data_IF_204986434677
#
_entry.id   IF_204986434677
#
_cell.length_a   1.000
_cell.length_b   1.000
_cell.length_c   1.000
_cell.angle_alpha   90.00
_cell.angle_beta   90.00
_cell.angle_gamma   90.00
#
_symmetry.space_group_name_H-M   'P 1'
#
loop_
_entity.id
_entity.type
_entity.pdbx_description
1 polymer ?
#
# COMPACT_ATOMS: atom_id res chain seq x y z
N UNK A 1 10.69 26.79 7.86
CA UNK A 1 10.54 25.95 6.77
C UNK A 1 9.29 25.64 7.57
N UNK A 2 8.29 26.17 7.37
CA UNK A 2 6.40 26.04 7.59
C UNK A 2 6.35 24.01 7.74
N UNK A 3 6.74 23.40 8.93
CA UNK A 3 6.33 21.91 8.79
C UNK A 3 4.55 21.92 8.18
N UNK A 4 4.57 21.70 7.04
CA UNK A 4 3.21 21.30 6.29
C UNK A 4 2.21 19.75 7.45
N UNK A 5 1.40 20.20 7.94
CA UNK A 5 0.53 19.68 8.75
C UNK A 5 0.63 18.30 8.09
N UNK A 6 0.31 17.07 8.65
CA UNK A 6 0.17 15.87 8.52
C UNK A 6 -1.68 15.74 8.03
N UNK A 7 -2.36 16.06 8.49
CA UNK A 7 -3.71 15.47 8.05
C UNK A 7 -3.94 16.79 6.84
N UNK A 8 -4.40 16.11 5.84
CA UNK A 8 -4.96 17.15 4.57
C UNK A 8 -6.49 16.67 4.52
N UNK A 9 -7.30 17.29 5.27
CA UNK A 9 -9.08 17.16 5.19
C UNK A 9 -9.34 16.48 3.75
N UNK A 10 -9.27 17.49 2.48
CA UNK A 10 -9.25 17.38 1.35
C UNK A 10 -9.07 16.18 0.85
N UNK A 11 -8.11 15.32 1.40
CA UNK A 11 -7.27 14.03 0.61
C UNK A 11 -6.98 12.60 2.22
N UNK A 12 -7.55 11.81 1.29
CA UNK A 12 -7.04 10.65 2.03
C UNK A 12 -5.73 10.25 1.35
N UNK A 13 -5.74 10.37 0.26
CA UNK A 13 -4.06 9.25 -0.36
C UNK A 13 -3.19 10.63 0.57
N UNK A 14 -3.46 12.08 0.35
CA UNK A 14 -2.13 12.75 0.55
C UNK A 14 -1.85 12.64 2.37
N UNK A 15 -3.30 12.57 3.21
CA UNK A 15 -2.80 12.60 4.58
C UNK A 15 -2.36 11.14 4.73
N UNK A 16 -2.40 9.42 4.51
CA UNK A 16 -2.10 8.80 4.39
C UNK A 16 -0.61 8.28 3.74
N UNK A 17 -0.12 9.60 2.76
CA UNK A 17 1.30 9.30 2.00
C UNK A 17 2.20 10.30 3.01
N UNK A 18 1.40 11.10 3.52
CA UNK A 18 2.44 11.99 5.14
C UNK A 18 2.29 11.25 5.96
N UNK A 19 1.87 10.42 6.45
CA UNK A 19 1.81 9.49 7.74
C UNK A 19 3.04 8.11 7.11
N UNK A 20 3.11 8.11 5.78
CA UNK A 20 3.93 7.13 6.06
C UNK A 20 5.65 7.64 5.62
N UNK A 21 5.73 8.90 5.20
CA UNK A 21 7.09 9.66 5.50
C UNK A 21 7.47 10.14 6.27
N UNK A 22 6.42 9.86 7.86
CA UNK A 22 6.58 10.12 9.10
C UNK A 22 7.15 8.90 9.81
N UNK A 23 6.31 7.88 9.27
CA UNK A 23 6.86 6.03 9.95
C UNK A 23 8.22 6.00 9.13
N UNK A 24 8.66 6.54 7.79
CA UNK A 24 9.69 6.24 6.91
C UNK A 24 10.78 7.44 7.55
N UNK A 25 10.92 7.99 8.42
CA UNK A 25 11.68 9.21 9.03
C UNK A 25 12.07 10.02 8.12
N UNK A 26 10.99 10.39 6.83
CA UNK A 26 11.34 11.48 5.35
C UNK A 26 10.72 12.73 5.97
N UNK A 27 10.36 12.97 6.93
CA UNK A 27 9.47 13.90 7.62
C UNK A 27 9.44 13.73 9.05
N UNK A 28 9.33 15.03 9.75
CA UNK A 28 9.92 15.22 11.07
C UNK A 28 8.54 15.13 11.77
N UNK A 29 7.63 14.99 12.72
CA UNK A 29 6.77 14.83 13.50
C UNK A 29 6.46 15.64 14.77
N UNK A 30 5.64 15.95 14.81
CA UNK A 30 4.63 16.19 16.34
C UNK A 30 3.66 15.25 16.22
N UNK A 31 3.88 14.61 17.50
CA UNK A 31 2.94 13.17 18.09
C UNK A 31 1.65 13.65 18.17
N UNK A 32 0.79 15.23 18.20
CA UNK A 32 -0.20 15.63 18.09
C UNK A 32 -0.59 15.61 16.63
N UNK A 33 0.25 15.73 15.89
CA UNK A 33 -0.33 16.21 14.28
C UNK A 33 -0.04 14.83 13.57
N UNK A 34 0.34 14.03 14.11
CA UNK A 34 0.27 12.14 13.95
C UNK A 34 -1.47 11.74 14.39
N UNK A 35 -1.38 12.23 15.49
CA UNK A 35 -2.74 11.50 16.32
C UNK A 35 -3.82 12.24 15.39
N UNK A 36 -3.73 13.43 15.22
CA UNK A 36 -5.00 14.08 15.16
C UNK A 36 -5.28 13.29 12.62
N UNK A 37 -4.08 13.32 12.46
CA UNK A 37 -4.27 12.52 11.04
C UNK A 37 -5.06 11.06 11.34
N UNK A 38 -4.17 10.04 12.30
CA UNK A 38 -4.81 9.21 12.28
C UNK A 38 -6.32 9.09 13.14
N UNK A 39 -6.63 9.97 13.65
CA UNK A 39 -8.40 9.79 13.88
C UNK A 39 -9.12 10.25 13.40
N UNK A 40 -8.86 11.33 12.35
CA UNK A 40 -9.67 11.24 11.29
C UNK A 40 -9.86 10.56 10.18
N UNK A 41 -8.29 9.46 9.86
CA UNK A 41 -8.48 8.76 9.32
C UNK A 41 -9.29 7.10 9.66
N UNK A 42 -9.54 7.30 10.80
CA UNK A 42 -10.35 5.99 11.31
C UNK A 42 -11.80 6.66 11.48
N UNK A 43 -11.86 8.14 11.52
CA UNK A 43 -13.79 8.29 11.22
C UNK A 43 -14.43 8.39 10.14
N UNK A 44 -13.15 7.62 8.97
CA UNK A 44 -13.50 7.21 7.14
C UNK A 44 -13.79 6.03 7.11
N UNK A 45 -13.88 5.53 8.17
CA UNK A 45 -14.15 3.88 8.25
C UNK A 45 -16.02 3.88 7.87
N UNK A 46 -16.00 2.68 6.90
CA UNK A 46 -17.98 2.45 6.94
C UNK A 46 -18.43 3.94 6.43
N UNK A 47 -17.91 5.15 5.73
CA UNK A 47 -19.06 5.81 5.46
C UNK A 47 -19.45 5.68 3.89
N UNK A 48 -20.29 6.21 3.46
CA UNK A 48 -21.38 6.06 2.18
C UNK A 48 -20.50 5.89 1.38
N UNK A 49 -20.00 4.86 0.25
CA UNK A 49 -19.93 4.72 -1.01
C UNK A 49 -18.16 4.02 -0.46
N UNK A 50 -17.52 3.89 0.57
CA UNK A 50 -17.00 2.98 0.93
C UNK A 50 -16.82 1.58 0.24
N UNK A 51 -15.92 1.23 0.25
CA UNK A 51 -15.59 0.06 -0.72
C UNK A 51 -15.27 -1.37 0.21
N UNK A 52 -16.29 -2.30 0.45
CA UNK A 52 -16.34 -3.01 1.85
C UNK A 52 -16.29 -2.63 3.19
N UNK A 53 -16.72 -1.52 3.39
CA UNK A 53 -17.22 -0.83 4.48
C UNK A 53 -15.47 -0.67 5.74
N UNK A 54 -14.51 -0.55 4.34
CA UNK A 54 -13.24 0.06 4.78
C UNK A 54 -13.16 1.65 4.48
N UNK A 55 -11.93 2.37 4.52
CA UNK A 55 -12.39 3.66 4.49
C UNK A 55 -12.66 4.65 3.18
N UNK A 56 -13.44 5.25 3.31
CA UNK A 56 -13.81 6.08 2.46
C UNK A 56 -13.09 6.86 1.75
N UNK A 57 -12.04 7.19 0.46
CA UNK A 57 -11.50 8.44 -0.14
C UNK A 57 -12.34 9.79 0.01
N UNK A 58 -11.63 10.56 -0.01
CA UNK A 58 -12.68 12.28 -0.43
C UNK A 58 -12.96 12.20 -1.69
N UNK A 59 -14.04 13.58 -2.07
CA UNK A 59 -14.27 13.82 -3.05
C UNK A 59 -13.30 13.78 -3.95
N UNK A 60 -12.35 14.74 -3.65
CA UNK A 60 -11.13 15.19 -4.21
C UNK A 60 -10.22 14.38 -4.83
N UNK A 61 -9.85 13.30 -3.75
CA UNK A 61 -9.10 11.88 -4.32
C UNK A 61 -9.96 11.18 -5.54
N UNK A 62 -11.30 11.27 -5.55
CA UNK A 62 -12.17 10.74 -6.82
C UNK A 62 -11.97 11.62 -8.06
N UNK A 63 -12.04 12.69 -7.66
CA UNK A 63 -12.18 13.65 -8.39
C UNK A 63 -11.46 14.33 -9.32
N UNK A 64 -9.91 14.35 -8.95
CA UNK A 64 -8.97 14.59 -9.28
C UNK A 64 -7.76 13.38 -9.96
N UNK A 65 -8.50 12.15 -9.28
CA UNK A 65 -7.44 10.86 -9.30
C UNK A 65 -6.16 11.05 -8.26
N UNK A 66 -6.53 9.60 -8.01
CA UNK A 66 -5.39 8.96 -6.98
C UNK A 66 -4.08 8.52 -7.69
N UNK A 67 -3.32 8.52 -6.97
CA UNK A 67 -1.80 7.52 -7.27
C UNK A 67 -1.28 6.52 -6.38
N UNK A 68 -0.34 5.98 -6.35
CA UNK A 68 -0.19 4.91 -5.54
C UNK A 68 1.05 5.66 -4.79
N UNK A 69 1.80 5.78 -3.43
CA UNK A 69 2.78 6.01 -2.58
C UNK A 69 3.87 6.19 -3.92
N UNK A 70 3.88 5.05 -4.83
CA UNK A 70 5.16 5.40 -6.10
C UNK A 70 5.29 5.99 -7.30
N UNK A 71 3.84 6.29 -7.19
CA UNK A 71 3.54 7.35 -7.96
C UNK A 71 2.91 6.99 -9.35
N UNK A 72 2.30 6.02 -9.23
CA UNK A 72 1.80 5.00 -10.39
C UNK A 72 0.33 5.50 -10.35
N UNK A 73 -0.27 6.08 -11.62
CA UNK A 73 -1.97 6.43 -11.74
C UNK A 73 -2.83 5.25 -11.35
N UNK A 74 -3.80 5.91 -10.55
CA UNK A 74 -4.98 4.46 -10.36
C UNK A 74 -5.89 5.28 -11.64
N UNK A 75 -6.60 4.34 -12.30
CA UNK A 75 -7.09 4.03 -13.44
C UNK A 75 -8.84 4.53 -13.66
N UNK A 76 -9.25 4.03 -12.27
CA UNK A 76 -10.57 4.52 -11.80
C UNK A 76 -11.30 4.64 -10.60
N UNK A 77 -12.25 5.18 -10.26
CA UNK A 77 -13.09 6.17 -8.80
C UNK A 77 -13.10 4.11 -8.31
N UNK A 78 -13.31 2.95 -8.78
CA UNK A 78 -13.62 2.17 -8.30
C UNK A 78 -12.05 1.34 -7.80
N UNK A 79 -11.00 1.33 -8.39
CA UNK A 79 -9.54 1.69 -8.32
C UNK A 79 -9.03 2.48 -6.85
N UNK A 80 -9.95 3.42 -7.05
CA UNK A 80 -9.37 4.58 -5.82
C UNK A 80 -10.20 3.91 -4.83
N UNK A 81 -11.32 3.56 -4.86
CA UNK A 81 -11.99 3.51 -3.51
C UNK A 81 -11.66 1.95 -2.89
N UNK A 82 -10.94 0.76 -3.50
CA UNK A 82 -10.42 -0.56 -3.54
C UNK A 82 -8.82 -0.13 -2.57
N UNK A 83 -8.28 1.07 -3.08
CA UNK A 83 -6.48 1.03 -2.96
C UNK A 83 -6.79 2.06 -1.95
N UNK A 84 -7.03 2.58 -1.71
CA UNK A 84 -6.95 3.82 -1.06
C UNK A 84 -7.78 3.48 0.44
N UNK A 85 -8.94 2.89 0.68
CA UNK A 85 -9.64 1.81 1.73
C UNK A 85 -8.44 0.80 1.96
N UNK A 86 -7.75 0.26 1.49
CA UNK A 86 -6.66 -0.79 1.84
C UNK A 86 -5.78 -0.60 2.54
N UNK A 87 -5.18 0.78 1.59
CA UNK A 87 -3.89 1.60 2.59
C UNK A 87 -4.06 2.25 3.70
N UNK A 88 -5.77 2.77 4.01
CA UNK A 88 -6.05 3.09 5.29
C UNK A 88 -5.69 2.21 6.47
N UNK A 89 -6.53 1.00 6.37
CA UNK A 89 -6.44 0.18 7.34
C UNK A 89 -5.13 -0.25 7.05
N UNK A 90 -4.24 -0.79 6.34
CA UNK A 90 -2.66 -0.84 6.40
C UNK A 90 -2.29 -0.10 7.28
N UNK A 91 -2.59 1.12 7.29
CA UNK A 91 -1.99 2.26 7.99
C UNK A 91 -2.32 2.53 9.19
N UNK A 92 -3.26 2.38 9.67
CA UNK A 92 -3.94 2.14 11.14
C UNK A 92 -3.07 0.87 12.32
N UNK A 93 -3.41 -0.18 11.50
CA UNK A 93 -2.75 -1.17 11.42
C UNK A 93 -1.28 -0.97 12.05
N UNK A 94 -0.42 -0.86 11.13
CA UNK A 94 0.52 -0.37 11.28
C UNK A 94 1.48 0.64 12.69
N UNK A 95 0.43 1.33 12.42
CA UNK A 95 0.47 2.30 13.51
C UNK A 95 -0.31 2.32 14.68
N UNK A 96 -0.39 0.78 15.04
CA UNK A 96 -1.15 -0.01 16.39
C UNK A 96 -2.67 0.56 16.74
N UNK A 97 -3.16 0.67 16.02
CA UNK A 97 -4.62 1.32 16.42
C UNK A 97 -5.61 -0.12 15.96
N UNK A 98 -4.96 -1.23 15.97
CA UNK A 98 -5.77 -2.33 15.61
C UNK A 98 -7.05 -2.85 16.18
N UNK A 99 -6.66 -2.16 17.84
CA UNK A 99 -7.97 -2.55 18.55
C UNK A 99 -9.61 -1.54 18.72
N UNK A 100 -9.13 -0.43 17.74
CA UNK A 100 -10.29 -0.01 17.40
C UNK A 100 -11.39 -0.47 16.70
N UNK A 101 -12.49 -0.08 17.41
CA UNK A 101 -13.82 -0.76 16.84
C UNK A 101 -13.69 -0.36 15.50
N UNK A 102 -13.32 1.12 14.75
CA UNK A 102 -13.11 1.24 13.42
C UNK A 102 -12.59 0.34 12.36
N UNK A 103 -11.25 -0.05 13.22
CA UNK A 103 -10.46 -0.97 12.55
C UNK A 103 -11.14 -2.70 12.55
N UNK A 104 -11.88 -2.87 13.32
CA UNK A 104 -12.53 -4.29 13.70
C UNK A 104 -13.63 -4.30 12.41
N UNK A 105 -14.45 -3.35 12.60
CA UNK A 105 -15.15 -3.49 11.18
C UNK A 105 -14.46 -3.30 9.86
N UNK A 106 -14.00 -2.76 9.59
CA UNK A 106 -12.87 -2.56 8.08
C UNK A 106 -12.16 -4.12 7.99
N UNK A 107 -11.54 -4.39 9.11
CA UNK A 107 -11.26 -6.47 9.31
C UNK A 107 -12.04 -6.69 8.79
N UNK A 108 -13.18 -6.70 9.60
CA UNK A 108 -14.41 -7.84 8.86
C UNK A 108 -14.82 -7.29 7.24
N UNK A 109 -14.92 -6.02 7.12
CA UNK A 109 -14.90 -5.60 5.27
C UNK A 109 -14.07 -6.15 4.27
N UNK A 110 -12.49 -6.04 4.84
CA UNK A 110 -11.47 -6.37 4.37
C UNK A 110 -11.75 -8.44 3.92
N UNK A 111 -12.21 -9.11 5.50
CA UNK A 111 -12.44 -10.41 5.18
C UNK A 111 -13.68 -11.11 4.03
N UNK A 112 -14.39 -9.92 3.92
CA UNK A 112 -15.71 -10.00 2.95
C UNK A 112 -14.95 -10.04 1.68
N UNK A 113 -13.58 -8.86 1.49
CA UNK A 113 -13.17 -8.98 0.05
C UNK A 113 -12.32 -10.42 -0.22
N UNK A 114 -11.89 -11.10 0.62
CA UNK A 114 -11.38 -12.36 0.47
C UNK A 114 -12.46 -13.23 0.04
N UNK A 115 -13.55 -13.49 0.72
CA UNK A 115 -14.65 -14.15 0.42
C UNK A 115 -14.88 -14.43 -1.00
N UNK A 116 -14.94 -12.82 -1.30
CA UNK A 116 -15.68 -13.09 -2.65
C UNK A 116 -14.82 -12.82 -3.69
N UNK A 117 -13.58 -13.36 -3.51
CA UNK A 117 -12.43 -13.38 -5.02
C UNK A 117 -10.84 -13.42 -4.28
N UNK A 118 -10.91 -12.93 -3.14
CA UNK A 118 -9.42 -12.69 -2.79
C UNK A 118 -8.63 -13.88 -2.69
N UNK A 119 -9.27 -15.32 -2.48
CA UNK A 119 -8.65 -16.53 -1.74
C UNK A 119 -7.93 -16.84 -2.82
N UNK A 120 -8.18 -16.52 -4.18
CA UNK A 120 -7.30 -16.64 -5.16
C UNK A 120 -5.80 -15.98 -5.01
N UNK A 121 -5.72 -15.34 -4.11
CA UNK A 121 -4.66 -14.97 -4.11
C UNK A 121 -4.15 -13.19 -5.23
N UNK A 122 -5.46 -12.84 -5.86
CA UNK A 122 -5.55 -11.78 -6.82
C UNK A 122 -7.08 -11.28 -6.63
N UNK A 123 -7.12 -9.83 -7.04
CA UNK A 123 -8.24 -9.17 -6.54
C UNK A 123 -8.07 -8.44 -7.64
N UNK A 124 -9.52 -7.57 -8.50
CA UNK A 124 -9.84 -6.75 -9.74
C UNK A 124 -8.83 -6.66 -10.65
N UNK A 125 -7.58 -5.96 -10.28
CA UNK A 125 -6.02 -6.20 -11.72
C UNK A 125 -5.01 -6.16 -11.00
N UNK A 126 -3.91 -5.89 -11.45
CA UNK A 126 -2.55 -6.01 -10.79
C UNK A 126 -2.35 -4.64 -10.04
N UNK A 127 -2.54 -3.89 -9.74
CA UNK A 127 -2.62 -3.08 -8.72
C UNK A 127 -3.38 -3.03 -7.79
N UNK A 128 -5.07 -3.45 -8.17
CA UNK A 128 -5.99 -4.04 -6.49
C UNK A 128 -5.03 -5.24 -5.84
N UNK A 129 -4.67 -6.14 -6.59
CA UNK A 129 -4.35 -7.34 -6.19
C UNK A 129 -2.40 -6.99 -5.13
N UNK A 130 -1.96 -6.18 -5.70
CA UNK A 130 -1.05 -5.69 -4.65
C UNK A 130 -1.48 -4.78 -3.75
N UNK A 131 -2.33 -3.98 -3.85
CA UNK A 131 -2.40 -3.58 -2.26
C UNK A 131 -3.50 -4.58 -1.34
N UNK A 132 -3.63 -5.40 -2.11
CA UNK A 132 -5.02 -6.59 -1.31
C UNK A 132 -3.61 -6.86 -0.78
N UNK A 133 -2.30 -7.73 -1.27
CA UNK A 133 -1.74 -8.55 -0.89
C UNK A 133 -0.43 -7.57 0.06
N UNK A 134 -0.31 -6.74 0.42
CA UNK A 134 -0.11 -6.06 1.26
C UNK A 134 -0.62 -5.24 2.54
N UNK A 135 -1.91 -5.16 2.07
CA UNK A 135 -3.09 -5.13 3.52
C UNK A 135 -3.01 -6.68 4.42
N UNK A 136 -2.96 -7.33 3.28
CA UNK A 136 -3.07 -8.95 3.66
C UNK A 136 -1.76 -9.57 4.85
N UNK A 137 -0.59 -8.93 4.47
CA UNK A 137 0.21 -8.60 5.04
C UNK A 137 0.39 -8.43 6.91
N UNK A 138 -0.56 -7.50 6.77
CA UNK A 138 -0.40 -6.61 8.00
C UNK A 138 -1.87 -7.42 9.24
N UNK A 139 -3.16 -7.14 8.06
CA UNK A 139 -4.37 -8.09 8.12
C UNK A 139 -4.31 -9.43 9.07
N UNK A 140 -3.28 -10.26 8.43
CA UNK A 140 -3.08 -11.83 9.29
C UNK A 140 -4.45 -12.68 9.60
N UNK A 141 -5.32 -12.77 8.18
CA UNK A 141 -6.44 -13.75 8.67
C UNK A 141 -5.88 -15.38 8.56
N UNK A 142 -6.51 -16.41 8.73
CA UNK A 142 -5.97 -17.47 9.66
C UNK A 142 -5.34 -17.71 7.82
N UNK A 143 -6.49 -17.72 6.49
CA UNK A 143 -5.57 -18.49 5.55
C UNK A 143 -4.88 -17.38 4.86
N UNK A 144 -3.80 -16.38 5.77
CA UNK A 144 -3.16 -15.58 4.68
C UNK A 144 -2.16 -16.05 3.97
N UNK A 145 -1.14 -17.10 4.77
CA UNK A 145 -0.19 -17.55 4.07
C UNK A 145 -0.30 -18.27 2.79
N UNK A 146 -1.79 -19.53 2.47
CA UNK A 146 -1.79 -19.54 1.64
C UNK A 146 -2.40 -18.74 0.53
N UNK A 147 -3.21 -17.53 0.98
CA UNK A 147 -3.40 -16.46 0.08
C UNK A 147 -2.40 -15.72 -0.70
N UNK A 148 -1.03 -15.65 0.40
CA UNK A 148 0.14 -14.88 0.00
C UNK A 148 0.64 -16.02 -1.34
N UNK A 149 1.27 -16.82 -1.32
CA UNK A 149 1.70 -17.97 -1.66
C UNK A 149 1.00 -17.61 -3.33
N UNK A 150 -0.37 -18.24 -3.32
CA UNK A 150 -1.23 -17.81 -4.61
C UNK A 150 -1.10 -16.71 -5.20
N UNK A 151 -0.35 -15.72 -4.88
CA UNK A 151 -0.46 -14.04 -5.35
C UNK A 151 0.85 -13.98 -5.71
N UNK A 152 1.30 -14.28 -4.80
CA UNK A 152 3.25 -14.70 -5.20
C UNK A 152 3.55 -15.56 -6.27
N UNK A 153 2.54 -16.86 -6.50
CA UNK A 153 3.04 -17.38 -7.55
C UNK A 153 2.36 -16.91 -9.03
N UNK A 154 1.08 -15.85 -8.78
CA UNK A 154 0.69 -15.15 -10.17
C UNK A 154 1.89 -13.90 -10.89
N UNK A 155 2.65 -13.52 -9.55
CA UNK A 155 3.84 -12.48 -9.66
C UNK A 155 4.86 -12.88 -10.46
N UNK A 156 5.13 -14.21 -10.09
CA UNK A 156 6.09 -15.36 -10.55
C UNK A 156 5.81 -16.01 -11.94
N UNK A 157 4.93 -16.22 -12.58
CA UNK A 157 4.18 -16.31 -13.66
C UNK A 157 4.21 -14.84 -14.47
N UNK A 158 4.10 -13.42 -13.95
CA UNK A 158 4.27 -12.76 -14.66
C UNK A 158 5.78 -11.74 -15.12
N UNK A 159 6.73 -12.95 -14.70
CA UNK A 159 8.33 -12.25 -14.76
C UNK A 159 8.59 -11.99 -16.15
N UNK A 160 9.44 -10.90 -16.65
CA UNK A 160 10.11 -10.42 -18.06
C UNK A 160 11.56 -10.64 -17.74
N UNK A 161 12.15 -11.05 -18.44
CA UNK A 161 13.87 -11.17 -18.56
C UNK A 161 14.23 -9.75 -18.33
N UNK A 162 14.05 -8.43 -18.16
CA UNK A 162 14.66 -7.52 -17.82
C UNK A 162 14.01 -7.39 -16.31
N UNK A 163 13.69 -8.23 -15.19
CA UNK A 163 14.00 -8.15 -13.91
C UNK A 163 12.83 -7.57 -13.59
N UNK A 164 11.49 -7.39 -14.12
CA UNK A 164 9.93 -6.99 -13.99
C UNK A 164 8.97 -7.76 -14.07
N UNK A 165 7.54 -7.72 -13.71
CA UNK A 165 6.42 -8.47 -13.85
C UNK A 165 5.61 -7.68 -14.64
N UNK A 166 5.18 -8.07 -16.17
CA UNK A 166 4.11 -7.38 -16.82
C UNK A 166 2.91 -7.48 -16.36
N UNK A 167 2.09 -5.74 -16.54
CA UNK A 167 1.42 -5.78 -16.36
C UNK A 167 1.20 -5.07 -14.59
N UNK A 168 2.14 -5.46 -13.90
CA UNK A 168 2.78 -5.53 -12.46
C UNK A 168 3.14 -3.66 -12.47
N UNK A 169 2.57 -2.89 -11.34
CA UNK A 169 3.42 -1.19 -11.25
C UNK A 169 4.54 -1.18 -10.49
N UNK A 170 5.48 -1.33 -11.07
CA UNK A 170 6.81 -1.78 -10.99
C UNK A 170 7.16 -1.71 -9.15
N UNK A 171 7.39 -0.29 -8.96
CA UNK A 171 8.23 0.09 -7.48
C UNK A 171 6.96 -0.27 -6.29
N UNK A 172 5.80 -0.33 -6.54
CA UNK A 172 4.99 -0.47 -5.68
C UNK A 172 4.88 -2.00 -5.61
N UNK A 173 5.06 -3.00 -6.35
CA UNK A 173 5.52 -4.16 -6.30
C UNK A 173 6.69 -4.39 -5.35
N UNK A 174 7.95 -3.98 -5.98
CA UNK A 174 8.92 -4.44 -4.88
C UNK A 174 8.21 -3.97 -3.48
N UNK A 175 8.14 -2.48 -3.30
CA UNK A 175 7.30 -1.88 -1.78
C UNK A 175 6.72 -3.14 -1.51
N UNK A 176 5.95 -3.65 -2.30
CA UNK A 176 4.59 -4.84 -1.43
C UNK A 176 5.38 -6.19 -0.99
N UNK A 177 6.64 -6.59 -2.01
CA UNK A 177 7.10 -7.70 -1.37
C UNK A 177 8.08 -8.02 -0.70
N UNK A 178 8.60 -6.59 0.13
CA UNK A 178 9.40 -6.07 0.99
C UNK A 178 8.85 -6.25 2.35
N UNK A 179 7.57 -5.97 2.45
CA UNK A 179 6.93 -6.29 3.47
C UNK A 179 6.46 -7.18 3.94
N UNK A 180 6.21 -8.43 2.77
CA UNK A 180 5.84 -9.67 2.64
C UNK A 180 7.25 -10.91 3.27
N UNK A 181 7.29 -10.79 4.54
CA UNK A 181 8.34 -12.49 4.88
C UNK A 181 8.16 -13.65 4.28
N UNK A 182 8.38 -13.72 3.29
CA UNK A 182 8.31 -15.27 2.96
C UNK A 182 9.58 -15.51 1.87
N UNK A 183 9.36 -16.69 1.38
CA UNK A 183 10.52 -17.06 0.85
C UNK A 183 9.99 -16.83 -0.61
N UNK A 184 9.04 -17.08 -0.75
CA UNK A 184 8.13 -16.48 -2.22
C UNK A 184 8.45 -14.95 -2.61
N UNK A 185 8.51 -14.61 -2.08
CA UNK A 185 8.65 -12.87 -2.03
C UNK A 185 10.15 -12.54 -1.91
N UNK A 186 10.99 -13.06 -1.41
CA UNK A 186 12.37 -13.33 -1.69
C UNK A 186 12.95 -13.33 -2.49
N UNK A 187 12.40 -14.20 -3.11
CA UNK A 187 12.49 -14.88 -4.42
C UNK A 187 12.36 -13.81 -5.66
N UNK A 188 10.90 -13.38 -5.62
CA UNK A 188 10.85 -12.21 -6.23
C UNK A 188 11.47 -11.33 -6.51
N UNK A 189 11.85 -10.63 -5.23
CA UNK A 189 13.02 -9.06 -4.90
C UNK A 189 14.41 -9.39 -5.56
N UNK A 190 15.05 -11.15 -5.41
CA UNK A 190 16.29 -11.54 -6.05
C UNK A 190 15.92 -11.17 -7.46
N UNK A 191 14.74 -11.65 -8.19
CA UNK A 191 14.49 -11.68 -9.38
C UNK A 191 14.46 -10.23 -9.89
N UNK A 192 14.45 -9.34 -9.07
CA UNK A 192 14.99 -7.91 -9.61
C UNK A 192 15.88 -7.00 -9.10
N UNK A 193 16.48 -7.62 -8.47
CA UNK A 193 17.50 -7.28 -7.81
C UNK A 193 18.60 -6.48 -8.86
N UNK A 194 18.73 -6.83 -10.05
CA UNK A 194 19.99 -6.77 -11.21
C UNK A 194 19.41 -5.13 -11.21
N UNK A 195 17.85 -5.22 -11.83
CA UNK A 195 17.60 -4.15 -12.37
C UNK A 195 17.03 -2.43 -11.29
N UNK A 196 17.30 -3.16 -10.41
CA UNK A 196 16.70 -2.28 -9.00
C UNK A 196 18.17 -1.45 -8.44
N UNK A 197 19.36 -2.78 -8.70
CA UNK A 197 20.66 -1.39 -8.69
C UNK A 197 21.23 -0.88 -9.54
N UNK A 198 20.44 -0.84 -10.72
CA UNK A 198 20.56 0.00 -12.19
C UNK A 198 19.56 1.29 -11.87
N UNK A 199 18.65 1.09 -11.23
CA UNK A 199 17.98 2.25 -11.02
C UNK A 199 18.02 3.17 -10.15
N UNK A 200 18.25 2.33 -8.84
CA UNK A 200 18.65 3.51 -7.55
C UNK A 200 19.65 4.16 -7.95
N UNK A 201 20.84 4.18 -9.00
CA UNK A 201 22.03 5.34 -9.44
C UNK A 201 21.19 6.51 -9.84
N UNK A 202 20.10 6.54 -10.13
CA UNK A 202 19.13 7.39 -11.17
C UNK A 202 18.50 8.73 -10.18
N UNK A 203 18.20 7.82 -8.82
CA UNK A 203 17.08 8.50 -7.87
C UNK A 203 18.25 8.92 -6.56
N UNK A 204 18.20 9.91 -6.96
CA UNK A 204 19.10 11.24 -5.87
C UNK A 204 17.95 11.41 -5.07
N UNK A 205 18.48 12.81 -4.19
CA UNK A 205 17.34 13.00 -3.04
C UNK A 205 16.39 13.86 -4.42
N UNK A 206 15.27 13.22 -3.64
CA UNK A 206 14.37 14.10 -4.74
C UNK A 206 12.73 14.88 -4.17
N UNK A 207 11.88 14.54 -4.89
CA UNK A 207 10.24 14.46 -4.55
C UNK A 207 9.91 13.42 -3.26
N UNK A 208 8.69 13.29 -3.15
CA UNK A 208 8.13 12.67 -2.64
C UNK A 208 8.00 11.07 -3.16
N UNK A 209 7.66 11.01 -4.49
CA UNK A 209 7.72 10.16 -5.32
C UNK A 209 9.02 8.92 -5.64
N UNK A 210 9.93 10.43 -5.41
CA UNK A 210 11.59 9.43 -6.20
C UNK A 210 12.07 8.85 -4.80
N UNK A 211 11.63 9.58 -3.63
CA UNK A 211 12.32 9.09 -1.94
C UNK A 211 12.16 7.60 -1.91
N UNK A 212 10.29 7.63 -1.81
CA UNK A 212 9.34 5.93 -2.30
C UNK A 212 9.88 5.02 -3.32
N UNK A 213 10.33 5.58 -4.14
CA UNK A 213 10.91 4.64 -5.38
C UNK A 213 11.85 4.35 -5.04
N UNK A 214 13.00 5.19 -4.33
CA UNK A 214 14.71 4.83 -3.93
C UNK A 214 14.65 3.96 -2.85
N UNK A 215 13.38 3.96 -2.11
CA UNK A 215 12.80 3.17 -0.30
C UNK A 215 12.68 1.92 -0.84
N UNK A 216 11.99 1.46 -1.86
CA UNK A 216 11.75 0.10 -2.88
C UNK A 216 12.98 -0.32 -3.21
N UNK A 217 13.82 0.44 -4.07
CA UNK A 217 15.07 -0.48 -4.41
C UNK A 217 15.81 -0.70 -3.32
N UNK A 218 16.21 0.42 -2.28
CA UNK A 218 17.01 -0.26 -1.41
C UNK A 218 16.87 -1.47 -0.54
N UNK A 219 15.46 -1.38 0.02
CA UNK A 219 14.62 -2.63 0.56
C UNK A 219 15.03 -3.84 -0.24
N UNK A 220 14.58 -3.71 -1.89
CA UNK A 220 14.97 -5.32 -2.69
C UNK A 220 16.71 -5.90 -2.07
N UNK A 221 17.35 -4.54 -2.18
CA UNK A 221 18.36 -4.78 -2.28
C UNK A 221 19.06 -5.51 -0.69
N UNK A 222 18.58 -4.74 0.08
CA UNK A 222 18.50 -5.46 1.05
C UNK A 222 18.43 -7.09 1.54
N UNK A 223 17.45 -7.11 0.83
CA UNK A 223 16.79 -8.60 0.81
C UNK A 223 17.41 -9.60 0.03
N UNK A 224 18.17 -9.11 -0.50
CA UNK A 224 19.24 -10.33 -1.23
C UNK A 224 20.49 -10.56 -1.14
#
# INVERSE_FOLDING_TARGET
METKKILVPESLQETLWRLEEVRQGFRNKSATDVQEALQWVLARQGLPGSYSNLFMPTVQDLTQGAHLLTGERMRSNAGTRHVLGEEALRTVIVWKLGSTSAVTEAVKGFNQIIERGGKSGSYCCHTCTMSFLRTLAVVKPDEREQILEKGLDRIKKARTSDGRWRGFPFYYTLLTLSEIDTTSAHAELRHASKIAGRLLKRYASGDRVSRFRRLALEKTLDAV
#
